data_IF_675198777409
#
_entry.id   IF_675198777409
#
_cell.length_a   1.000
_cell.length_b   1.000
_cell.length_c   1.000
_cell.angle_alpha   90.00
_cell.angle_beta   90.00
_cell.angle_gamma   90.00
#
_symmetry.space_group_name_H-M   'P 1'
#
loop_
_entity.id
_entity.type
_entity.pdbx_description
1 polymer ?
#
# COMPACT_ATOMS: atom_id res chain seq x y z
N UNK A 1 19.30 17.59 25.89
CA UNK A 1 18.62 16.32 25.54
C UNK A 1 17.25 16.43 25.65
N UNK A 2 16.41 17.00 25.84
CA UNK A 2 14.93 16.94 25.29
C UNK A 2 14.62 16.86 23.95
N UNK A 3 15.24 18.08 23.13
CA UNK A 3 15.10 17.64 22.07
C UNK A 3 15.79 16.83 20.97
N UNK A 4 16.30 16.10 21.38
CA UNK A 4 17.04 15.20 20.72
C UNK A 4 15.50 13.89 21.39
N UNK A 5 15.69 14.01 22.37
CA UNK A 5 14.62 12.36 22.84
C UNK A 5 12.84 13.05 22.20
N UNK A 6 13.08 14.15 21.94
CA UNK A 6 11.65 14.61 20.93
C UNK A 6 12.00 14.01 19.30
N UNK A 7 13.22 14.12 18.87
CA UNK A 7 13.32 14.06 17.48
C UNK A 7 13.76 12.21 17.34
N UNK A 8 13.85 11.76 18.18
CA UNK A 8 13.74 10.50 18.10
C UNK A 8 12.34 9.64 18.27
N UNK A 9 11.37 10.51 19.33
CA UNK A 9 10.11 10.21 19.00
C UNK A 9 9.53 10.82 18.36
N UNK A 10 9.48 11.61 17.39
CA UNK A 10 8.73 11.77 15.94
C UNK A 10 9.64 11.04 14.97
N UNK A 11 11.02 10.84 14.93
CA UNK A 11 11.12 9.58 13.91
C UNK A 11 10.51 8.24 14.32
N UNK A 12 10.76 7.88 15.20
CA UNK A 12 9.77 6.87 15.42
C UNK A 12 8.77 6.90 15.48
N UNK A 13 7.73 7.55 15.53
CA UNK A 13 6.20 7.92 15.01
C UNK A 13 6.07 7.41 13.65
N UNK A 14 6.66 8.50 13.22
CA UNK A 14 6.42 8.41 11.53
C UNK A 14 7.49 7.02 10.80
N UNK A 15 8.39 5.78 11.12
CA UNK A 15 8.51 4.80 11.04
C UNK A 15 7.36 4.11 11.47
N UNK A 16 7.03 3.72 12.59
CA UNK A 16 5.81 3.43 12.79
C UNK A 16 4.54 3.37 11.86
N UNK A 17 4.34 4.54 11.37
CA UNK A 17 3.00 4.68 10.44
C UNK A 17 3.56 4.63 8.98
N UNK A 18 4.99 3.86 8.34
CA UNK A 18 5.13 3.30 7.61
C UNK A 18 5.19 1.97 7.44
N UNK A 19 5.14 1.49 8.58
CA UNK A 19 5.02 0.00 8.60
C UNK A 19 3.59 -0.72 8.76
N UNK A 20 2.84 -0.27 8.18
CA UNK A 20 1.10 -0.67 8.06
C UNK A 20 1.47 -1.04 6.58
N UNK A 21 1.77 -2.26 6.21
CA UNK A 21 1.43 -3.03 5.14
C UNK A 21 0.40 -3.77 4.25
N UNK A 22 -0.63 -3.16 3.24
CA UNK A 22 -1.66 -3.57 2.75
C UNK A 22 -1.52 -4.54 1.72
N UNK A 23 -2.68 -5.17 1.54
CA UNK A 23 -2.65 -5.77 0.22
C UNK A 23 -3.70 -5.38 -0.63
N UNK A 24 -2.79 -5.47 -2.10
CA UNK A 24 -3.74 -4.51 -3.09
C UNK A 24 -4.22 -5.30 -3.97
N UNK A 25 -5.12 -6.15 -4.06
CA UNK A 25 -5.97 -6.92 -5.83
C UNK A 25 -5.71 -6.59 -7.29
N UNK A 26 -5.67 -7.62 -7.62
CA UNK A 26 -5.37 -6.79 -8.82
C UNK A 26 -6.24 -7.84 -9.55
N UNK A 27 -6.83 -8.13 -11.16
CA UNK A 27 -7.69 -9.04 -11.47
C UNK A 27 -7.94 -8.64 -13.36
N UNK A 28 -7.84 -9.82 -14.17
CA UNK A 28 -8.03 -8.99 -15.59
C UNK A 28 -9.67 -8.85 -15.47
N UNK A 29 -10.29 -9.07 -14.73
CA UNK A 29 -12.18 -8.24 -14.80
C UNK A 29 -12.08 -7.08 -14.25
N UNK A 30 -11.25 -6.36 -13.28
CA UNK A 30 -11.13 -4.95 -12.36
C UNK A 30 -11.63 -3.96 -13.24
N UNK A 31 -10.89 -2.94 -12.73
CA UNK A 31 -11.17 -1.45 -13.71
C UNK A 31 -9.82 -0.91 -12.58
N UNK A 32 -9.09 -0.35 -13.63
CA UNK A 32 -7.53 0.61 -13.70
C UNK A 32 -8.64 2.45 -13.31
N UNK A 33 -9.33 2.41 -13.38
CA UNK A 33 -10.62 3.80 -13.48
C UNK A 33 -11.28 4.02 -12.15
N UNK A 34 -12.14 2.75 -11.60
CA UNK A 34 -13.48 2.59 -10.67
C UNK A 34 -12.59 1.87 -10.02
N UNK A 35 -11.81 1.22 -10.02
CA UNK A 35 -10.90 -0.10 -9.07
C UNK A 35 -10.08 0.62 -7.99
N UNK A 36 -10.39 0.03 -6.03
CA UNK A 36 -9.48 0.58 -5.32
C UNK A 36 -8.45 0.03 -4.59
N UNK A 37 -8.64 -1.21 -5.83
CA UNK A 37 -7.53 -2.26 -5.25
C UNK A 37 -7.67 -2.87 -3.99
N UNK A 38 -9.34 -3.26 -3.47
CA UNK A 38 -9.79 -4.09 -2.99
C UNK A 38 -10.23 -5.27 -3.15
N UNK A 39 -10.40 -6.72 -2.39
CA UNK A 39 -11.08 -7.86 -2.91
C UNK A 39 -12.04 -7.71 -3.59
N UNK A 40 -13.04 -7.03 -3.34
CA UNK A 40 -14.34 -6.52 -4.21
C UNK A 40 -14.31 -6.03 -5.24
N UNK A 41 -13.40 -4.44 -5.07
CA UNK A 41 -12.95 -4.03 -6.51
C UNK A 41 -11.46 -3.89 -6.75
N UNK A 42 -11.16 -4.63 -7.40
CA UNK A 42 -9.53 -4.99 -7.80
C UNK A 42 -9.34 -3.95 -9.21
N UNK A 43 -7.88 -3.45 -8.90
CA UNK A 43 -7.51 -2.78 -10.16
C UNK A 43 -7.44 -3.86 -11.42
N UNK A 44 -7.59 -3.08 -12.78
CA UNK A 44 -7.40 -4.25 -13.78
C UNK A 44 -5.97 -4.90 -14.27
N UNK A 45 -5.08 -3.86 -13.99
CA UNK A 45 -3.40 -3.81 -14.23
C UNK A 45 -2.58 -4.53 -13.45
N UNK A 46 -1.87 -4.80 -13.59
CA UNK A 46 -0.61 -4.75 -13.01
C UNK A 46 -0.03 -4.25 -12.28
N UNK A 47 0.26 -3.18 -13.25
CA UNK A 47 1.00 -1.68 -13.34
C UNK A 47 0.21 -0.72 -12.42
N UNK A 48 -0.78 -0.87 -12.65
CA UNK A 48 -1.76 0.05 -11.39
C UNK A 48 -1.30 -0.29 -10.11
N UNK A 49 -1.24 -1.47 -9.80
CA UNK A 49 -1.55 -2.23 -8.29
C UNK A 49 0.10 -1.80 -7.85
N UNK A 50 0.70 -1.69 -8.90
CA UNK A 50 2.45 -1.77 -8.61
C UNK A 50 2.70 -0.34 -8.15
N UNK A 51 1.97 0.81 -9.10
CA UNK A 51 2.12 2.48 -9.14
C UNK A 51 1.12 2.74 -7.86
N UNK A 52 0.28 2.35 -7.36
CA UNK A 52 -0.19 2.45 -5.97
C UNK A 52 0.49 2.10 -5.04
N UNK A 53 1.11 1.19 -4.93
CA UNK A 53 2.12 -0.08 -3.77
C UNK A 53 2.93 0.81 -3.25
N UNK A 54 3.10 0.71 -1.85
CA UNK A 54 3.89 1.55 -1.01
C UNK A 54 4.85 0.22 -0.28
N UNK A 55 6.18 1.03 0.44
CA UNK A 55 7.06 -0.17 0.90
C UNK A 55 6.13 -0.77 1.78
N UNK A 56 6.52 -2.59 1.52
CA UNK A 56 5.98 -3.12 2.40
C UNK A 56 4.22 -3.82 2.08
N UNK A 57 3.97 -3.19 0.86
CA UNK A 57 2.72 -3.89 0.65
C UNK A 57 2.96 -4.98 -0.51
N UNK A 58 1.87 -5.76 -0.59
CA UNK A 58 1.68 -7.49 -1.52
C UNK A 58 0.82 -6.68 -2.50
N UNK A 59 1.26 -7.04 -3.60
CA UNK A 59 0.11 -6.81 -5.17
C UNK A 59 0.02 -8.42 -5.23
N UNK A 60 -1.50 -8.62 -4.71
CA UNK A 60 -2.09 -9.57 -5.26
C UNK A 60 -2.34 -10.18 -6.40
N UNK A 61 -2.27 -10.82 -7.62
CA UNK A 61 -2.73 -11.28 -8.62
C UNK A 61 -3.62 -12.29 -8.63
N UNK A 62 -4.71 -12.09 -8.90
CA UNK A 62 -5.86 -13.26 -8.87
C UNK A 62 -5.71 -14.13 -10.24
N UNK A 63 -6.50 -15.24 -10.10
CA UNK A 63 -6.12 -16.50 -10.97
C UNK A 63 -6.63 -15.72 -12.32
N UNK A 64 -5.88 -16.09 -14.06
CA UNK A 64 -6.61 -16.08 -14.51
C UNK A 64 -7.38 -16.91 -15.60
#
# INVERSE_FOLDING_TARGET
>A
MTNYTYSLFITLIIFITKLNAGIIYVSATGSDEEGDGSVTNPFETIQKGVDVAIDMDTVYVSNG
#
